data_IF_292820449333
#
_entry.id   IF_292820449333
#
_cell.length_a   1.000
_cell.length_b   1.000
_cell.length_c   1.000
_cell.angle_alpha   90.00
_cell.angle_beta   90.00
_cell.angle_gamma   90.00
#
_symmetry.space_group_name_H-M   'P 1'
#
loop_
_entity.id
_entity.type
_entity.pdbx_description
1 polymer ?
#
# COMPACT_ATOMS: atom_id res chain seq x y z
N UNK A 1 -16.67 -0.77 -20.95
CA UNK A 1 -17.46 -1.20 -19.66
C UNK A 1 -16.47 -1.62 -18.49
N UNK A 2 -16.43 -1.30 -17.27
CA UNK A 2 -15.63 -1.06 -16.33
C UNK A 2 -16.14 -2.69 -15.36
N UNK A 3 -15.24 -3.49 -15.24
CA UNK A 3 -16.21 -4.52 -14.04
C UNK A 3 -15.52 -4.09 -12.87
N UNK A 4 -16.67 -4.19 -11.79
CA UNK A 4 -16.76 -4.03 -10.13
C UNK A 4 -16.60 -5.13 -9.87
N UNK A 5 -15.64 -5.08 -8.33
CA UNK A 5 -15.62 -6.06 -7.82
C UNK A 5 -15.64 -5.55 -6.15
N UNK A 6 -16.66 -6.49 -5.57
CA UNK A 6 -15.99 -5.72 -4.03
C UNK A 6 -15.15 -6.91 -3.42
N UNK A 7 -14.17 -7.09 -2.41
CA UNK A 7 -13.87 -7.83 -1.42
C UNK A 7 -14.05 -7.63 -0.04
N UNK A 8 -14.60 -8.51 0.47
CA UNK A 8 -14.82 -8.24 2.00
C UNK A 8 -13.71 -9.34 2.84
N UNK A 9 -12.45 -8.97 3.36
CA UNK A 9 -11.43 -9.58 4.52
C UNK A 9 -11.53 -9.40 5.79
N UNK A 10 -12.20 -9.95 6.42
CA UNK A 10 -12.59 -10.56 7.92
C UNK A 10 -11.03 -10.90 8.25
N UNK A 11 -10.96 -9.78 9.21
CA UNK A 11 -9.41 -10.50 10.18
C UNK A 11 -9.85 -10.10 11.21
N UNK A 12 -8.75 -10.89 12.13
CA UNK A 12 -9.11 -11.10 14.08
C UNK A 12 -8.01 -10.38 14.23
N UNK A 13 -8.65 -8.97 14.13
CA UNK A 13 -7.73 -7.77 14.16
C UNK A 13 -8.70 -6.59 14.72
N UNK A 14 -8.27 -5.63 15.61
CA UNK A 14 -8.61 -4.58 16.09
C UNK A 14 -8.74 -3.82 14.73
N UNK A 15 -8.94 -2.50 14.09
CA UNK A 15 -8.78 -1.40 13.23
C UNK A 15 -7.52 -0.81 13.82
N UNK A 16 -6.91 -0.42 14.89
CA UNK A 16 -5.99 0.25 15.18
C UNK A 16 -4.53 -0.96 14.69
N UNK A 17 -5.28 -2.35 15.14
CA UNK A 17 -4.05 -3.60 14.88
C UNK A 17 -3.79 -3.31 12.97
N UNK A 18 -4.53 -3.22 12.84
CA UNK A 18 -4.68 -3.39 11.28
C UNK A 18 -3.76 -2.77 10.47
N UNK A 19 -4.17 -1.47 11.15
CA UNK A 19 -3.29 -0.13 10.58
C UNK A 19 -1.62 -0.32 11.11
N UNK A 20 -1.38 -0.88 11.87
CA UNK A 20 0.03 -0.97 12.22
C UNK A 20 0.62 -1.94 11.20
N UNK A 21 -0.30 -3.16 11.46
CA UNK A 21 0.32 -4.41 10.54
C UNK A 21 -0.01 -4.21 8.94
N UNK A 22 -0.65 -3.82 8.67
CA UNK A 22 -0.62 -3.31 7.06
C UNK A 22 0.17 -2.59 6.64
N UNK A 23 0.69 -1.51 7.15
CA UNK A 23 2.01 -0.42 7.10
C UNK A 23 3.24 -1.26 7.27
N UNK A 24 3.32 -2.06 8.01
CA UNK A 24 4.63 -2.71 8.24
C UNK A 24 4.73 -4.50 7.14
N UNK A 25 3.66 -5.17 6.52
CA UNK A 25 3.50 -6.15 5.70
C UNK A 25 3.58 -5.58 4.32
N UNK A 26 3.05 -4.24 3.75
CA UNK A 26 3.72 -3.61 2.63
C UNK A 26 4.84 -3.24 2.63
N UNK A 27 5.45 -2.55 4.17
CA UNK A 27 6.92 -2.42 4.03
C UNK A 27 8.17 -3.70 3.43
N UNK A 28 7.49 -5.02 4.49
CA UNK A 28 8.08 -6.14 4.34
C UNK A 28 8.03 -7.05 2.89
N UNK A 29 7.37 -7.37 2.51
CA UNK A 29 6.77 -7.55 0.99
C UNK A 29 7.52 -6.36 0.21
N UNK A 30 7.43 -5.51 0.22
CA UNK A 30 8.77 -4.96 -0.53
C UNK A 30 9.97 -4.99 -0.63
N UNK A 31 10.43 -4.98 0.61
CA UNK A 31 11.67 -5.56 0.67
C UNK A 31 12.09 -6.97 0.21
N UNK A 32 11.09 -7.89 0.62
CA UNK A 32 11.07 -8.74 0.09
C UNK A 32 11.17 -9.66 -1.58
N UNK A 33 10.30 -8.63 -2.12
CA UNK A 33 10.27 -8.44 -3.58
C UNK A 33 11.60 -7.40 -4.41
N UNK A 34 12.48 -6.94 -4.12
CA UNK A 34 13.37 -6.31 -4.47
C UNK A 34 14.41 -6.95 -4.91
N UNK A 35 14.35 -7.88 -5.31
CA UNK A 35 15.52 -8.73 -6.02
C UNK A 35 15.63 -8.75 -7.31
N UNK A 36 16.57 -8.22 -7.74
CA UNK A 36 17.54 -8.58 -9.46
C UNK A 36 16.35 -7.62 -10.89
N UNK A 37 16.63 -6.26 -10.65
CA UNK A 37 15.66 -5.25 -11.17
C UNK A 37 14.11 -5.15 -11.52
N UNK A 38 13.46 -6.28 -10.42
CA UNK A 38 12.24 -6.05 -10.68
C UNK A 38 11.42 -6.05 -9.23
N UNK A 39 10.23 -5.74 -9.15
CA UNK A 39 9.92 -4.67 -7.82
C UNK A 39 8.84 -3.60 -7.88
N UNK A 40 9.28 -2.96 -6.43
CA UNK A 40 8.53 -1.43 -6.28
C UNK A 40 9.28 -1.02 -6.06
N UNK A 41 9.41 0.16 -6.53
CA UNK A 41 10.06 1.56 -6.49
C UNK A 41 8.82 2.44 -6.03
N UNK A 42 9.83 3.33 -4.68
CA UNK A 42 8.92 4.16 -4.28
C UNK A 42 9.40 5.53 -4.67
N UNK A 43 8.74 6.46 -5.22
CA UNK A 43 8.48 7.48 -5.78
C UNK A 43 8.62 8.89 -5.09
N UNK A 44 7.20 9.15 -4.38
CA UNK A 44 7.22 9.89 -3.35
C UNK A 44 6.35 9.85 -2.22
N UNK A 45 6.43 9.49 -0.95
CA UNK A 45 6.25 9.47 0.53
C UNK A 45 6.36 10.54 1.12
N UNK A 46 5.20 11.49 1.67
CA UNK A 46 4.77 12.99 2.03
C UNK A 46 3.29 12.81 2.81
N UNK A 47 3.79 13.55 4.39
CA UNK A 47 2.33 14.08 4.51
C UNK A 47 1.27 14.69 3.68
N UNK A 48 0.00 14.35 3.59
CA UNK A 48 -1.20 15.09 2.81
C UNK A 48 -2.06 15.79 3.55
N UNK A 49 -2.68 16.37 3.02
CA UNK A 49 -4.41 16.58 3.88
C UNK A 49 -5.12 16.68 2.84
N UNK A 50 -6.41 16.15 3.19
CA UNK A 50 -7.34 16.30 2.47
C UNK A 50 -8.82 17.50 3.01
N UNK A 51 -9.12 18.08 2.14
CA UNK A 51 -10.15 18.88 2.83
C UNK A 51 -11.15 17.94 3.31
N UNK A 52 -11.89 16.68 2.55
CA UNK A 52 -13.14 15.84 3.62
C UNK A 52 -12.13 15.10 4.89
N UNK A 53 -10.79 14.38 4.71
CA UNK A 53 -10.66 13.31 5.49
C UNK A 53 -9.64 13.62 6.37
N UNK A 54 -8.88 14.80 6.20
CA UNK A 54 -7.76 15.57 6.89
C UNK A 54 -6.90 15.21 6.82
N UNK A 55 -5.65 14.95 7.32
CA UNK A 55 -4.48 14.66 7.41
C UNK A 55 -3.90 12.83 7.05
N UNK A 56 -3.32 12.69 6.36
CA UNK A 56 -2.96 11.51 5.53
C UNK A 56 -1.85 11.54 5.00
N UNK A 57 -1.08 10.47 4.13
CA UNK A 57 -0.31 9.88 3.83
C UNK A 57 -0.54 9.82 1.96
N UNK A 58 0.30 10.56 1.45
CA UNK A 58 0.29 10.17 -0.35
C UNK A 58 1.41 9.66 -0.53
N UNK A 59 1.63 8.46 -1.12
CA UNK A 59 2.28 7.45 -1.65
C UNK A 59 2.31 7.28 -3.28
N UNK A 60 3.10 7.60 -4.22
CA UNK A 60 3.50 7.16 -5.44
C UNK A 60 4.65 6.17 -5.32
N UNK A 61 3.90 4.86 -6.34
CA UNK A 61 5.06 3.85 -6.41
C UNK A 61 4.71 3.41 -7.59
N UNK A 62 5.87 3.26 -8.31
CA UNK A 62 6.29 2.10 -10.19
C UNK A 62 6.11 0.86 -9.42
N UNK A 63 6.05 0.09 -10.39
CA UNK A 63 5.88 -1.57 -10.27
C UNK A 63 6.68 -2.02 -11.78
N UNK A 64 7.50 -2.54 -11.42
CA UNK A 64 8.46 -3.05 -12.78
C UNK A 64 7.85 -4.10 -12.61
N UNK A 65 7.40 -4.82 -13.48
CA UNK A 65 6.98 -6.16 -13.92
C UNK A 65 7.87 -6.84 -14.92
N UNK A 66 8.80 -7.98 -14.70
CA UNK A 66 9.53 -8.69 -15.88
C UNK A 66 8.66 -8.79 -16.42
N UNK A 67 8.79 -9.98 -17.94
CA UNK A 67 7.69 -10.72 -18.40
C UNK A 67 7.82 -12.59 -18.32
#
# INVERSE_FOLDING_TARGET
MVLTKEYRICMPLTTKEYRIGQLYMIARHSHEQSDNDEGVEVVENVECEHQEHGKGQYTEKRIHLSR
#
